data_IF_604431856067
#
_entry.id   IF_604431856067
#
_cell.length_a   1.000
_cell.length_b   1.000
_cell.length_c   1.000
_cell.angle_alpha   90.00
_cell.angle_beta   90.00
_cell.angle_gamma   90.00
#
_symmetry.space_group_name_H-M   'P 1'
#
loop_
_entity.id
_entity.type
_entity.pdbx_description
1 polymer ?
#
# COMPACT_ATOMS: atom_id res chain seq x y z
N UNK A 1 0.07 1.06 13.14
CA UNK A 1 -1.77 0.56 13.61
C UNK A 1 -2.44 0.83 12.26
N UNK A 2 -3.14 -0.19 11.77
CA UNK A 2 -4.10 0.05 10.86
C UNK A 2 -5.25 1.14 11.46
N UNK A 3 -5.82 1.75 10.49
CA UNK A 3 -6.82 3.07 10.39
C UNK A 3 -7.82 2.30 9.72
N UNK A 4 -8.75 1.78 9.91
CA UNK A 4 -10.33 1.19 9.42
C UNK A 4 -11.08 2.67 8.82
N UNK A 5 -11.15 3.35 7.38
CA UNK A 5 -11.82 3.87 7.59
C UNK A 5 -13.39 3.93 7.38
N UNK A 6 -14.20 4.48 8.25
CA UNK A 6 -15.64 4.13 8.32
C UNK A 6 -16.82 4.71 7.29
N UNK A 7 -15.98 6.07 6.44
CA UNK A 7 -17.06 6.72 5.42
C UNK A 7 -17.02 5.71 4.51
N UNK A 8 -18.14 5.25 4.55
CA UNK A 8 -18.35 4.41 3.11
C UNK A 8 -19.51 5.43 2.65
N UNK A 9 -19.76 5.56 1.56
CA UNK A 9 -21.05 6.56 1.11
C UNK A 9 -21.45 5.38 -0.33
N UNK A 10 -23.10 5.55 0.27
CA UNK A 10 -23.51 3.87 -0.16
C UNK A 10 -24.05 3.82 -0.99
N UNK A 11 -23.73 4.90 -2.33
CA UNK A 11 -24.12 5.13 -3.25
C UNK A 11 -22.67 4.75 -4.58
N UNK A 12 -22.07 4.88 -4.06
CA UNK A 12 -20.44 4.54 -4.55
C UNK A 12 -19.94 3.45 -4.84
N UNK A 13 -19.56 3.10 -5.82
CA UNK A 13 -19.49 1.34 -6.52
C UNK A 13 -17.32 0.85 -6.72
N UNK A 14 -16.77 0.78 -5.34
CA UNK A 14 -15.40 0.83 -5.64
C UNK A 14 -14.98 -0.46 -6.00
N UNK A 15 -13.85 -0.01 -6.42
CA UNK A 15 -13.35 -1.20 -7.57
C UNK A 15 -12.16 -2.16 -6.71
N UNK A 16 -11.72 -3.02 -6.71
CA UNK A 16 -10.84 -3.91 -5.96
C UNK A 16 -9.10 -3.80 -6.73
N UNK A 17 -8.30 -3.39 -5.63
CA UNK A 17 -7.22 -2.94 -6.69
C UNK A 17 -6.55 -4.52 -6.83
N UNK A 18 -6.95 -5.83 -6.01
CA UNK A 18 -6.33 -6.54 -5.95
C UNK A 18 -6.96 -7.23 -7.39
N UNK A 19 -8.23 -8.18 -7.08
CA UNK A 19 -9.11 -8.78 -7.90
C UNK A 19 -9.70 -7.84 -9.18
N UNK A 20 -9.92 -6.39 -9.43
CA UNK A 20 -10.62 -5.92 -9.75
C UNK A 20 -12.08 -6.16 -10.09
N UNK A 21 -12.87 -6.71 -8.74
CA UNK A 21 -14.45 -7.03 -8.71
C UNK A 21 -14.55 -5.72 -7.69
N UNK A 22 -16.23 -5.27 -8.31
CA UNK A 22 -16.58 -4.19 -7.77
C UNK A 22 -17.53 -4.48 -6.44
N UNK A 23 -17.66 -3.59 -5.59
CA UNK A 23 -18.24 -3.81 -4.67
C UNK A 23 -18.67 -2.58 -3.89
N UNK A 24 -19.79 -2.52 -3.50
CA UNK A 24 -20.41 -1.17 -2.46
C UNK A 24 -19.90 -1.10 -0.85
N UNK A 25 -19.55 -2.48 -0.85
CA UNK A 25 -19.09 -2.42 0.45
C UNK A 25 -17.27 -2.48 0.49
N UNK A 26 -16.60 -1.76 0.53
CA UNK A 26 -15.37 -1.63 0.27
C UNK A 26 -14.74 -1.55 2.02
N UNK A 27 -13.47 -2.26 1.99
CA UNK A 27 -12.38 -2.39 2.91
C UNK A 27 -12.14 -1.11 2.50
N UNK A 28 -11.71 -0.32 2.99
CA UNK A 28 -10.68 0.66 2.64
C UNK A 28 -9.31 1.22 4.08
N UNK A 29 -8.16 0.61 3.56
CA UNK A 29 -7.30 0.10 3.81
C UNK A 29 -5.98 1.11 3.29
N UNK A 30 -5.93 1.95 4.65
CA UNK A 30 -4.73 3.12 4.21
C UNK A 30 -2.99 2.34 5.76
N UNK A 31 -1.84 2.12 4.67
CA UNK A 31 -0.49 2.09 5.49
C UNK A 31 -0.18 3.98 5.57
N UNK A 32 0.66 3.51 6.83
CA UNK A 32 1.32 4.87 6.82
C UNK A 32 2.05 6.06 5.43
N UNK A 33 2.96 4.83 4.93
CA UNK A 33 3.54 5.29 3.60
C UNK A 33 2.73 5.99 2.41
N UNK A 34 1.10 5.60 2.64
CA UNK A 34 0.44 5.96 1.26
C UNK A 34 -0.32 7.12 1.80
N UNK A 35 -0.48 8.12 0.94
CA UNK A 35 -1.67 9.54 0.67
C UNK A 35 -3.02 8.71 0.68
N UNK A 36 -3.22 7.81 -0.22
CA UNK A 36 -4.66 7.18 -0.82
C UNK A 36 -5.05 6.22 -0.32
N UNK A 37 -6.15 5.58 0.45
CA UNK A 37 -6.73 4.39 1.12
C UNK A 37 -6.98 3.43 -0.22
N UNK A 38 -6.43 2.35 -0.26
CA UNK A 38 -6.72 1.42 -0.91
C UNK A 38 -8.06 0.41 -1.06
N UNK A 39 -8.89 0.81 -2.36
CA UNK A 39 -10.58 0.01 -1.86
C UNK A 39 -10.21 -1.49 -2.02
N UNK A 40 -10.51 -2.87 -1.38
CA UNK A 40 -10.73 -4.17 -1.26
C UNK A 40 -12.04 -4.38 -0.65
N UNK A 41 -12.16 -5.82 -2.34
CA UNK A 41 -13.39 -6.58 -1.50
C UNK A 41 -13.63 -7.44 -0.45
N UNK A 42 -12.46 -7.94 -0.34
CA UNK A 42 -12.80 -9.00 0.76
C UNK A 42 -11.42 -9.35 1.67
N UNK A 43 -11.58 -9.58 2.94
CA UNK A 43 -10.04 -9.74 3.73
C UNK A 43 -9.09 -10.49 3.04
N UNK A 44 -9.38 -11.66 1.96
CA UNK A 44 -8.68 -12.58 1.58
C UNK A 44 -7.76 -11.13 0.69
N UNK A 45 -7.96 -10.47 -0.19
CA UNK A 45 -7.57 -9.53 -0.83
C UNK A 45 -7.09 -8.71 -0.06
N UNK A 46 -7.67 -8.48 1.01
CA UNK A 46 -6.46 -7.30 1.88
C UNK A 46 -5.19 -8.01 2.33
N UNK A 47 -5.58 -9.38 2.59
CA UNK A 47 -4.46 -10.07 3.66
C UNK A 47 -2.94 -10.36 2.23
N UNK A 48 -3.99 -10.94 0.82
CA UNK A 48 -2.51 -10.46 -0.37
C UNK A 48 -2.11 -9.53 -0.58
N UNK A 49 -3.12 -8.45 -0.43
CA UNK A 49 -2.65 -6.32 -0.55
C UNK A 49 -1.41 -6.30 0.39
N UNK A 50 -1.30 -6.86 1.22
CA UNK A 50 -0.61 -6.60 2.40
C UNK A 50 0.63 -7.42 2.48
N UNK A 51 0.70 -7.88 2.45
CA UNK A 51 1.73 -9.22 1.38
C UNK A 51 2.74 -8.96 0.87
N UNK A 52 2.18 -8.70 -0.39
CA UNK A 52 2.76 -7.80 -1.62
C UNK A 52 3.07 -6.39 -1.35
N UNK A 53 2.72 -5.67 -0.90
CA UNK A 53 2.46 -4.24 0.37
C UNK A 53 4.43 -4.47 0.96
N UNK A 54 4.57 -5.07 1.84
CA UNK A 54 5.44 -5.53 2.37
C UNK A 54 6.42 -6.13 2.16
N UNK A 55 6.35 -7.16 0.93
CA UNK A 55 7.32 -7.21 -0.02
C UNK A 55 8.21 -6.42 -0.61
N UNK A 56 7.02 -5.30 -1.20
CA UNK A 56 7.15 -3.92 -2.30
C UNK A 56 8.60 -2.80 -1.25
N UNK A 57 7.98 -2.66 -0.09
CA UNK A 57 8.80 -1.80 0.88
C UNK A 57 10.04 -2.44 1.32
N UNK A 58 10.18 -4.14 1.47
CA UNK A 58 12.01 -4.14 1.67
C UNK A 58 12.31 -4.30 -0.22
N UNK A 59 11.93 -4.32 -1.11
CA UNK A 59 12.93 -3.86 -2.17
C UNK A 59 13.07 -2.64 -2.30
N UNK A 60 12.34 -1.53 -1.68
CA UNK A 60 12.97 -0.09 -1.99
C UNK A 60 13.97 -0.21 -1.24
N UNK A 61 13.92 -0.79 0.42
CA UNK A 61 15.17 -0.71 1.25
C UNK A 61 16.36 -0.98 1.21
N UNK A 62 15.98 -1.92 -0.17
CA UNK A 62 16.97 -2.93 -0.73
C UNK A 62 17.90 -2.35 -1.77
N UNK A 63 16.88 -1.33 -2.60
CA UNK A 63 17.77 -0.45 -4.16
C UNK A 63 18.32 0.74 -3.37
N UNK A 64 17.74 1.12 -2.16
CA UNK A 64 18.19 2.47 -1.63
C UNK A 64 19.83 2.47 -0.90
N UNK A 65 20.10 0.71 -0.10
CA UNK A 65 21.33 0.39 0.35
C UNK A 65 22.70 0.16 -1.23
N UNK A 66 22.22 -0.02 -2.28
CA UNK A 66 22.86 -0.34 -3.66
C UNK A 66 23.18 1.15 -4.15
N UNK A 67 22.01 2.30 -3.42
CA UNK A 67 22.28 3.83 -4.20
C UNK A 67 23.44 4.52 -3.18
N UNK A 68 23.77 3.88 -2.16
CA UNK A 68 24.84 4.38 -1.49
C UNK A 68 26.51 4.27 -2.10
N UNK A 69 26.63 4.75 -3.38
CA UNK A 69 28.10 5.33 -3.66
C UNK A 69 28.56 5.73 -2.29
N UNK A 70 29.74 5.71 -2.18
CA UNK A 70 30.35 6.58 -0.90
C UNK A 70 30.82 7.86 -1.51
N UNK A 71 29.95 8.67 -1.04
CA UNK A 71 30.77 9.97 -1.28
C UNK A 71 32.01 10.33 -0.66
N UNK A 72 32.75 10.12 -1.68
CA UNK A 72 34.70 10.26 -1.93
C UNK A 72 34.10 11.37 -1.18
N UNK A 73 34.86 11.55 0.30
CA UNK A 73 34.91 12.97 1.00
C UNK A 73 36.54 13.63 -0.48
N UNK A 74 35.56 14.61 -0.91
CA UNK A 74 36.46 15.61 -1.89
C UNK A 74 36.53 16.80 -0.90
N UNK A 75 37.75 16.56 0.27
CA UNK A 75 38.41 18.45 0.63
C UNK A 75 39.47 17.53 0.76
N UNK A 76 40.45 18.30 -0.36
CA UNK A 76 42.15 18.42 0.16
C UNK A 76 42.08 19.54 0.61
#
# INVERSE_FOLDING_TARGET
MPLELKNVIPTAVYRCEVCGKTTSTPILYKTCCMNKPVALCSRECLNRWISEWIKNQEQILRNREGARKPLRKLYA
#
